data_IF_626862095982
#
_entry.id   IF_626862095982
#
_cell.length_a   1.000
_cell.length_b   1.000
_cell.length_c   1.000
_cell.angle_alpha   90.00
_cell.angle_beta   90.00
_cell.angle_gamma   90.00
#
_symmetry.space_group_name_H-M   'P 1'
#
loop_
_entity.id
_entity.type
_entity.pdbx_description
1 polymer ?
#
# COMPACT_ATOMS: atom_id res chain seq x y z
N UNK A 1 -4.54 -22.85 -7.28
CA UNK A 1 -3.42 -22.17 -6.67
C UNK A 1 -3.08 -22.87 -5.60
N UNK A 2 -4.11 -23.72 -4.91
CA UNK A 2 -4.17 -24.12 -3.91
C UNK A 2 -2.10 -25.73 -3.81
N UNK A 3 -2.44 -25.81 -4.73
CA UNK A 3 -0.76 -26.35 -5.11
C UNK A 3 0.28 -25.56 -5.18
N UNK A 4 0.02 -24.13 -5.88
CA UNK A 4 1.13 -23.15 -5.30
C UNK A 4 1.33 -22.89 -4.22
N UNK A 5 0.87 -22.74 -3.51
CA UNK A 5 1.19 -22.49 -1.78
C UNK A 5 1.81 -23.48 -1.25
N UNK A 6 1.38 -25.38 -1.28
CA UNK A 6 1.77 -26.39 -1.04
C UNK A 6 3.28 -26.33 -1.43
N UNK A 7 3.59 -25.65 -2.87
CA UNK A 7 4.99 -25.91 -3.81
C UNK A 7 5.74 -24.89 -3.27
N UNK A 8 5.05 -23.57 -2.72
CA UNK A 8 5.85 -22.33 -1.92
C UNK A 8 6.72 -23.31 -0.70
N UNK A 9 6.03 -23.85 0.15
CA UNK A 9 7.04 -24.63 1.54
C UNK A 9 7.83 -25.33 0.87
N UNK A 10 8.05 -26.00 0.03
CA UNK A 10 8.57 -27.30 0.04
C UNK A 10 9.81 -26.78 -1.27
N UNK A 11 9.53 -25.54 -2.14
CA UNK A 11 10.59 -25.21 -2.94
C UNK A 11 11.72 -24.51 -2.16
N UNK A 12 13.09 -24.39 -1.54
CA UNK A 12 13.82 -24.29 -0.40
C UNK A 12 14.68 -22.52 -0.65
N UNK A 13 14.17 -22.02 -2.55
CA UNK A 13 14.49 -20.48 -2.85
C UNK A 13 13.53 -19.98 -2.49
N UNK A 14 12.28 -20.29 -2.48
CA UNK A 14 10.94 -19.82 -2.47
C UNK A 14 10.57 -19.39 -0.98
N UNK A 15 10.37 -20.48 -0.19
CA UNK A 15 11.06 -20.56 1.15
C UNK A 15 11.55 -19.52 2.08
N UNK A 16 12.56 -19.24 1.53
CA UNK A 16 13.32 -18.23 1.77
C UNK A 16 13.19 -16.84 1.84
N UNK A 17 12.53 -16.78 0.69
CA UNK A 17 11.69 -15.60 -0.57
C UNK A 17 10.62 -14.99 0.71
N UNK A 18 10.00 -15.74 1.02
CA UNK A 18 8.67 -15.90 1.96
C UNK A 18 9.17 -15.69 3.45
N UNK A 19 10.05 -16.47 3.68
CA UNK A 19 10.50 -15.81 5.42
C UNK A 19 10.80 -14.41 5.33
N UNK A 20 11.51 -14.14 4.08
CA UNK A 20 12.66 -13.20 4.62
C UNK A 20 11.12 -11.61 4.23
N UNK A 21 10.61 -11.84 3.17
CA UNK A 21 9.03 -10.89 3.47
C UNK A 21 7.89 -11.06 4.37
N UNK A 22 7.62 -12.23 5.31
CA UNK A 22 7.39 -12.05 6.28
C UNK A 22 8.17 -11.42 7.43
N UNK A 23 9.36 -11.39 7.57
CA UNK A 23 10.61 -10.70 8.47
C UNK A 23 10.08 -9.30 8.08
N UNK A 24 10.07 -8.95 7.22
CA UNK A 24 9.97 -8.01 6.76
C UNK A 24 9.09 -6.90 7.21
N UNK A 25 8.11 -7.59 6.36
CA UNK A 25 6.57 -7.35 7.23
C UNK A 25 6.66 -7.06 8.92
N UNK A 26 6.96 -8.22 9.69
CA UNK A 26 6.95 -8.03 10.66
C UNK A 26 7.68 -6.80 11.68
N UNK A 27 9.11 -6.58 10.51
CA UNK A 27 9.82 -5.05 11.37
C UNK A 27 9.09 -4.13 10.74
N UNK A 28 8.67 -4.20 9.70
CA UNK A 28 7.27 -2.76 9.47
C UNK A 28 6.21 -2.66 11.16
N UNK A 29 5.64 -3.68 10.90
CA UNK A 29 4.60 -3.94 12.18
C UNK A 29 5.31 -3.53 13.23
N UNK A 30 5.85 -4.11 13.91
CA UNK A 30 6.95 -3.34 15.06
C UNK A 30 7.21 -1.68 15.18
N UNK A 31 7.57 -1.10 14.16
CA UNK A 31 7.61 0.16 13.92
C UNK A 31 6.66 1.07 13.77
N UNK A 32 5.47 0.58 13.65
CA UNK A 32 3.97 1.27 13.92
C UNK A 32 3.83 1.26 15.10
N UNK A 33 4.47 0.19 16.07
CA UNK A 33 4.41 0.84 17.42
C UNK A 33 4.91 1.37 18.02
N UNK A 34 5.90 2.15 17.67
CA UNK A 34 7.34 2.97 17.87
C UNK A 34 6.44 4.51 17.52
N UNK A 35 6.43 4.88 18.65
CA UNK A 35 5.75 6.33 18.68
C UNK A 35 6.90 7.36 18.32
N UNK A 36 6.09 8.43 17.89
CA UNK A 36 7.16 9.76 17.70
C UNK A 36 7.16 10.15 18.73
N UNK A 37 8.36 10.82 19.36
CA UNK A 37 8.46 12.07 20.25
C UNK A 37 7.80 12.89 20.48
N UNK A 38 7.61 13.56 21.64
CA UNK A 38 7.06 14.63 21.76
C UNK A 38 5.14 14.43 21.64
N UNK A 39 4.65 13.58 21.16
CA UNK A 39 3.55 13.66 21.49
C UNK A 39 2.71 12.72 22.54
N UNK A 40 1.29 13.16 23.02
CA UNK A 40 0.37 12.24 23.99
C UNK A 40 -0.33 11.32 22.63
N UNK A 41 -0.49 9.94 22.86
CA UNK A 41 -0.99 9.30 22.54
C UNK A 41 -2.23 9.13 22.41
N UNK A 42 -2.61 9.12 23.53
CA UNK A 42 -3.97 9.16 24.86
C UNK A 42 -4.71 10.17 24.39
N UNK A 43 -4.37 11.12 24.19
CA UNK A 43 -5.10 12.59 23.80
C UNK A 43 -5.39 12.65 22.07
N UNK A 44 -4.22 11.97 21.33
CA UNK A 44 -4.68 12.27 20.21
C UNK A 44 -5.64 10.73 19.69
N UNK A 45 -5.35 9.44 20.39
CA UNK A 45 -6.38 8.80 20.07
C UNK A 45 -7.61 9.25 20.63
N UNK A 46 -7.92 9.75 21.28
CA UNK A 46 -9.51 10.52 21.64
C UNK A 46 -9.98 11.48 20.14
N UNK A 47 -8.52 12.00 19.88
CA UNK A 47 -9.13 12.90 18.52
C UNK A 47 -9.50 12.25 17.20
N UNK A 48 -8.84 10.78 16.84
CA UNK A 48 -8.79 10.28 15.68
C UNK A 48 -10.43 9.58 16.02
N UNK A 49 -10.86 9.44 17.43
CA UNK A 49 -12.19 8.76 17.54
C UNK A 49 -13.16 9.66 17.03
N UNK A 50 -12.77 10.70 17.21
CA UNK A 50 -14.00 12.11 16.56
C UNK A 50 -13.81 12.19 14.68
N UNK A 51 -12.37 11.93 14.50
CA UNK A 51 -12.36 12.04 13.00
C UNK A 51 -12.45 10.72 11.66
N UNK A 52 -12.99 10.06 12.57
CA UNK A 52 -12.88 8.36 12.22
C UNK A 52 -13.68 8.43 10.70
N UNK A 53 -14.23 9.10 10.54
CA UNK A 53 -15.55 9.03 10.05
C UNK A 53 -14.81 9.68 8.14
N UNK A 54 -13.64 10.70 8.65
CA UNK A 54 -13.29 11.92 7.98
C UNK A 54 -12.24 10.89 6.73
N UNK A 55 -11.81 11.81 5.92
CA UNK A 55 -10.69 11.54 5.11
C UNK A 55 -9.40 10.85 5.82
N UNK A 56 -9.34 11.49 7.25
CA UNK A 56 -7.88 11.36 7.45
C UNK A 56 -8.20 9.03 8.47
N UNK A 57 -9.54 9.07 8.42
CA UNK A 57 -9.82 7.91 8.64
C UNK A 57 -9.28 7.40 7.61
N UNK A 58 -9.56 7.43 6.50
CA UNK A 58 -8.71 6.76 4.68
C UNK A 58 -7.60 6.82 5.01
N UNK A 59 -6.91 7.72 5.55
CA UNK A 59 -5.72 7.63 5.41
C UNK A 59 -5.05 7.09 6.27
N UNK A 60 -5.85 6.61 7.48
CA UNK A 60 -5.13 5.87 9.06
C UNK A 60 -5.41 4.38 8.46
N UNK A 61 -6.07 3.94 7.74
CA UNK A 61 -6.59 2.78 7.11
C UNK A 61 -5.69 2.46 6.01
N UNK A 62 -4.73 3.47 5.36
CA UNK A 62 -3.56 2.66 4.28
C UNK A 62 -2.09 3.23 5.24
N UNK A 63 -2.07 3.86 6.28
CA UNK A 63 -1.12 3.88 7.11
C UNK A 63 -0.92 2.50 8.16
N UNK A 64 -2.42 1.79 8.04
CA UNK A 64 -1.84 0.33 8.67
C UNK A 64 -1.99 0.68 10.43
N UNK A 65 -2.61 1.74 10.91
CA UNK A 65 -2.57 2.05 12.24
C UNK A 65 -1.60 3.09 12.53
N UNK A 66 -0.48 3.41 11.74
CA UNK A 66 0.39 4.06 12.13
C UNK A 66 0.00 5.56 12.39
N UNK A 67 -0.90 6.23 11.74
CA UNK A 67 -1.49 7.71 12.17
C UNK A 67 -2.37 7.89 13.58
N UNK A 68 -3.34 6.83 13.59
CA UNK A 68 -4.16 7.01 14.66
C UNK A 68 -3.17 6.62 16.63
N UNK A 69 -1.80 6.20 16.25
CA UNK A 69 -0.66 5.93 17.33
C UNK A 69 0.16 6.63 16.98
N UNK A 70 0.16 7.72 16.15
CA UNK A 70 1.43 8.57 15.40
C UNK A 70 2.54 8.00 15.83
N UNK A 71 2.87 6.61 15.09
CA UNK A 71 3.89 6.45 15.06
C UNK A 71 5.50 6.82 14.50
N UNK A 72 6.34 6.15 14.11
CA UNK A 72 7.57 6.61 13.32
C UNK A 72 7.39 6.82 11.78
N UNK A 73 6.58 5.65 11.28
CA UNK A 73 5.66 5.67 10.16
C UNK A 73 4.35 6.13 9.98
N UNK A 74 4.15 7.38 10.26
CA UNK A 74 2.77 8.01 10.38
C UNK A 74 2.70 8.19 8.93
N UNK A 75 3.62 8.41 8.67
CA UNK A 75 3.22 8.90 6.78
C UNK A 75 3.34 7.70 5.84
N UNK A 76 3.50 6.95 6.56
CA UNK A 76 3.42 5.09 5.62
C UNK A 76 4.36 5.32 4.26
N UNK A 77 3.86 4.63 3.37
CA UNK A 77 4.19 5.08 2.11
C UNK A 77 4.04 6.04 1.45
N UNK A 78 2.86 6.34 1.58
CA UNK A 78 2.03 7.28 0.80
C UNK A 78 3.00 8.33 -0.24
N UNK A 79 3.77 8.90 0.93
CA UNK A 79 5.07 9.93 0.12
C UNK A 79 5.55 9.34 -1.03
N UNK A 80 5.98 8.32 -1.08
CA UNK A 80 6.66 7.44 -2.13
C UNK A 80 5.49 7.45 -3.18
N UNK A 81 4.29 6.84 -3.09
CA UNK A 81 2.72 7.04 -3.77
C UNK A 81 2.51 7.67 -4.57
N UNK A 82 3.01 8.99 -3.51
CA UNK A 82 2.40 9.80 -4.35
C UNK A 82 3.83 10.73 -5.53
N UNK A 83 4.63 10.81 -4.34
CA UNK A 83 6.05 10.64 -5.86
C UNK A 83 6.10 9.82 -6.81
N UNK A 84 5.62 8.80 -7.06
CA UNK A 84 5.36 7.94 -8.09
C UNK A 84 4.57 7.82 -8.97
N UNK A 85 3.23 8.37 -8.19
CA UNK A 85 2.24 9.05 -9.48
C UNK A 85 2.20 10.47 -9.88
N UNK A 86 3.16 11.41 -9.31
CA UNK A 86 3.69 12.53 -10.02
C UNK A 86 4.78 12.25 -10.95
N UNK A 87 5.65 11.64 -10.67
CA UNK A 87 6.77 11.38 -11.43
C UNK A 87 6.25 10.43 -13.28
N UNK A 88 5.14 9.70 -13.24
CA UNK A 88 4.23 8.88 -14.04
C UNK A 88 3.58 9.99 -15.04
N UNK A 89 2.81 10.73 -14.41
CA UNK A 89 2.49 12.13 -14.76
C UNK A 89 3.10 12.82 -15.49
N UNK A 90 4.65 13.48 -14.95
CA UNK A 90 5.41 14.27 -15.56
C UNK A 90 6.17 13.27 -16.88
N UNK A 91 6.10 12.01 -16.76
CA UNK A 91 6.27 11.35 -17.89
C UNK A 91 5.83 11.22 -18.98
N UNK A 92 4.06 11.78 -18.80
CA UNK A 92 3.38 11.79 -19.97
C UNK A 92 3.16 13.08 -20.44
N UNK A 93 3.53 14.63 -19.48
CA UNK A 93 3.89 15.79 -20.07
C UNK A 93 5.06 15.74 -20.69
N UNK A 94 6.45 15.56 -20.14
CA UNK A 94 7.62 15.97 -20.30
C UNK A 94 8.55 15.11 -21.40
N UNK A 95 8.90 15.19 -22.36
CA UNK A 95 9.41 14.43 -23.30
C UNK A 95 10.61 13.73 -23.34
N UNK A 96 11.33 14.81 -22.27
CA UNK A 96 12.93 13.69 -21.68
C UNK A 96 12.16 12.83 -21.00
N UNK A 97 11.26 12.89 -20.04
CA UNK A 97 11.01 11.37 -19.25
C UNK A 97 10.10 10.60 -20.06
N UNK A 98 9.55 10.78 -21.03
CA UNK A 98 9.27 10.11 -21.70
C UNK A 98 10.08 8.89 -22.57
N UNK A 99 11.37 9.74 -23.25
CA UNK A 99 11.89 9.53 -23.70
C UNK A 99 13.05 8.26 -22.81
N UNK A 100 13.42 9.03 -21.61
CA UNK A 100 13.84 7.95 -20.47
C UNK A 100 13.56 6.67 -20.44
N UNK A 101 11.76 6.99 -20.22
CA UNK A 101 10.94 5.79 -19.85
C UNK A 101 11.03 4.41 -20.82
N UNK A 102 11.45 5.00 -22.24
CA UNK A 102 11.40 4.18 -23.38
C UNK A 102 13.03 3.65 -23.48
N UNK A 103 13.99 4.27 -22.99
CA UNK A 103 15.69 3.56 -22.77
C UNK A 103 15.53 2.03 -22.00
N UNK A 104 14.31 1.85 -21.54
CA UNK A 104 14.78 0.32 -21.13
C UNK A 104 14.94 0.23 -19.56
N UNK A 105 15.94 -0.62 -18.78
CA UNK A 105 15.91 -1.29 -17.50
C UNK A 105 16.90 0.10 -17.31
N UNK A 106 18.04 1.11 -17.83
CA UNK A 106 18.80 1.93 -17.22
C UNK A 106 17.81 3.60 -17.00
N UNK A 107 17.03 3.74 -18.11
CA UNK A 107 15.89 4.66 -17.97
C UNK A 107 14.98 4.10 -16.99
N UNK A 108 14.29 3.42 -16.46
CA UNK A 108 13.43 2.80 -15.55
C UNK A 108 14.14 3.05 -13.98
N UNK A 109 15.73 3.04 -13.81
CA UNK A 109 16.40 2.87 -12.66
C UNK A 109 16.67 4.57 -12.49
N UNK A 110 16.66 5.53 -13.21
CA UNK A 110 16.70 6.99 -13.30
C UNK A 110 15.53 7.20 -12.97
N UNK A 111 14.25 6.95 -13.63
CA UNK A 111 13.41 7.11 -13.28
C UNK A 111 12.38 6.85 -11.60
N UNK A 112 13.03 5.37 -11.25
CA UNK A 112 13.28 5.16 -9.59
C UNK A 112 13.95 5.94 -8.77
N UNK A 113 14.65 6.35 -9.43
CA UNK A 113 16.11 7.30 -8.66
C UNK A 113 15.43 9.16 -8.38
N UNK A 114 14.64 9.42 -9.02
CA UNK A 114 13.70 10.55 -8.84
C UNK A 114 12.78 9.84 -7.94
N UNK A 115 11.88 9.17 -8.10
CA UNK A 115 10.54 9.11 -7.30
C UNK A 115 11.22 9.50 -5.77
N UNK A 116 11.99 7.93 -5.67
CA UNK A 116 13.18 8.22 -4.30
C UNK A 116 13.39 9.76 -3.85
N UNK A 117 14.28 10.80 -4.60
CA UNK A 117 14.40 11.71 -4.15
C UNK A 117 13.07 13.29 -3.91
N UNK A 118 11.92 12.54 -4.49
CA UNK A 118 10.87 13.04 -4.84
C UNK A 118 9.76 12.92 -3.32
N UNK A 119 10.13 11.49 -2.97
CA UNK A 119 9.38 10.75 -1.83
C UNK A 119 10.52 11.70 -0.76
N UNK A 120 11.45 11.67 -0.63
CA UNK A 120 12.04 12.61 0.96
C UNK A 120 11.56 13.93 0.97
N UNK A 121 11.49 14.64 -0.12
CA UNK A 121 11.45 16.30 -0.08
C UNK A 121 9.59 16.05 0.05
N UNK A 122 8.97 15.35 -0.46
CA UNK A 122 7.53 15.08 0.32
C UNK A 122 6.98 15.04 1.43
N UNK A 123 8.09 14.26 2.11
CA UNK A 123 8.01 13.37 3.44
C UNK A 123 8.58 14.42 3.77
N UNK A 124 9.30 15.38 3.92
CA UNK A 124 9.59 16.93 4.72
C UNK A 124 8.42 17.79 4.56
N UNK A 125 7.91 17.83 3.53
CA UNK A 125 6.93 19.09 3.31
C UNK A 125 5.86 18.46 4.10
N UNK A 126 4.87 17.10 3.86
CA UNK A 126 4.14 16.85 4.98
C UNK A 126 4.47 16.48 5.91
N UNK A 127 5.92 16.48 6.67
CA UNK A 127 6.31 16.17 7.89
C UNK A 127 5.99 17.66 8.41
N UNK A 128 6.40 18.51 8.05
CA UNK A 128 6.44 19.90 8.58
C UNK A 128 4.52 20.26 8.34
N UNK A 129 3.81 19.86 7.64
CA UNK A 129 2.22 20.37 7.40
C UNK A 129 1.82 19.37 8.69
N UNK A 130 1.92 18.39 9.04
CA UNK A 130 1.82 17.60 10.04
C UNK A 130 2.10 17.69 11.53
N UNK A 131 3.37 18.35 11.34
CA UNK A 131 3.83 19.12 12.73
C UNK A 131 3.44 20.53 13.26
N UNK A 132 2.90 21.34 12.59
CA UNK A 132 2.46 22.84 12.18
C UNK A 132 0.87 22.37 12.78
N UNK A 133 0.28 21.41 12.00
CA UNK A 133 -0.99 21.08 12.21
C UNK A 133 -1.53 20.10 13.77
N UNK A 134 -0.84 19.75 14.14
CA UNK A 134 -0.46 18.81 15.74
C UNK A 134 -0.54 20.15 16.44
N UNK A 135 0.46 21.02 16.60
CA UNK A 135 1.02 22.12 17.21
C UNK A 135 -0.66 22.85 17.45
N UNK A 136 -1.31 23.02 16.16
CA UNK A 136 -2.26 23.79 16.32
C UNK A 136 -3.68 23.02 16.86
N UNK A 137 -3.83 21.81 17.21
CA UNK A 137 -4.85 20.98 17.14
C UNK A 137 -4.99 20.46 18.98
N UNK A 138 -5.91 20.23 19.78
CA UNK A 138 -6.08 20.46 21.10
C UNK A 138 -7.16 18.80 21.41
N UNK A 139 -6.71 18.52 22.63
CA UNK A 139 -7.36 17.15 22.54
C UNK A 139 -9.05 17.82 23.18
N UNK A 140 -10.17 16.43 23.25
CA UNK A 140 -10.93 16.71 23.70
C UNK A 140 -11.40 17.77 24.63
N UNK A 141 -10.52 17.18 25.64
CA UNK A 141 -10.45 18.09 27.22
C UNK A 141 -9.67 19.18 26.88
N UNK A 142 -9.45 20.10 26.41
CA UNK A 142 -8.34 21.15 26.24
C UNK A 142 -6.73 20.47 26.01
N UNK A 143 -6.68 19.10 26.46
CA UNK A 143 -5.18 19.19 26.33
C UNK A 143 -4.33 18.80 25.10
N UNK A 144 -3.00 19.80 25.71
CA UNK A 144 -1.74 20.05 24.37
C UNK A 144 -1.43 18.59 23.76
N UNK A 145 -1.71 18.24 22.51
CA UNK A 145 -1.90 16.69 22.08
C UNK A 145 0.17 17.05 21.78
N UNK A 146 0.80 18.12 21.48
CA UNK A 146 2.13 18.45 21.64
C UNK A 146 2.92 18.15 22.89
N UNK A 147 3.32 17.66 23.41
CA UNK A 147 3.98 18.25 25.00
C UNK A 147 4.68 19.78 24.90
N UNK A 148 5.11 19.74 23.88
CA UNK A 148 6.50 21.49 24.30
C UNK A 148 5.98 21.97 22.48
N UNK A 149 5.18 22.58 22.15
CA UNK A 149 5.47 23.25 21.05
C UNK A 149 6.42 24.10 20.51
N UNK A 150 6.74 23.88 19.61
CA UNK A 150 8.15 24.75 18.76
C UNK A 150 8.87 24.50 17.84
N UNK A 151 9.53 25.43 17.66
CA UNK A 151 10.68 24.38 16.23
C UNK A 151 11.45 23.10 16.46
N UNK A 152 12.18 22.83 18.05
CA UNK A 152 12.03 21.67 18.23
C UNK A 152 11.57 20.25 18.10
N UNK A 153 10.19 20.86 18.48
CA UNK A 153 9.41 19.36 18.00
C UNK A 153 9.17 19.43 16.63
N UNK A 154 8.74 20.74 16.04
CA UNK A 154 8.78 20.39 14.58
C UNK A 154 10.19 19.83 13.16
N UNK A 155 11.66 20.26 13.75
CA UNK A 155 12.66 19.83 13.40
C UNK A 155 12.52 17.93 13.82
N UNK A 156 12.06 17.71 14.95
CA UNK A 156 12.53 16.21 15.22
C UNK A 156 11.13 15.45 14.94
N UNK A 157 9.91 15.99 14.71
CA UNK A 157 8.88 15.40 14.00
C UNK A 157 9.45 15.17 12.25
N UNK A 158 10.12 16.39 11.50
CA UNK A 158 9.97 16.23 10.32
C UNK A 158 11.23 15.08 10.23
N UNK A 159 12.59 14.85 11.14
CA UNK A 159 13.33 14.12 10.75
C UNK A 159 12.85 12.64 10.75
N UNK A 160 12.13 12.21 12.08
CA UNK A 160 11.09 11.42 12.46
C UNK A 160 10.56 10.67 11.36
N UNK A 161 9.41 11.59 10.62
CA UNK A 161 8.52 11.06 9.91
C UNK A 161 9.59 10.72 8.44
N UNK A 162 10.65 11.84 8.18
CA UNK A 162 11.08 11.62 7.11
C UNK A 162 12.08 10.22 7.32
N UNK A 163 12.63 9.62 7.95
CA UNK A 163 13.33 8.62 8.42
C UNK A 163 13.20 7.44 8.43
N UNK A 164 11.10 7.60 9.14
CA UNK A 164 10.44 6.36 8.58
C UNK A 164 10.05 6.29 7.54
N UNK A 165 9.85 7.32 6.79
CA UNK A 165 9.48 7.10 5.51
C UNK A 165 10.65 6.33 4.62
N UNK A 166 11.45 7.18 4.54
CA UNK A 166 12.92 6.56 3.45
C UNK A 166 12.89 5.11 4.10
N UNK A 167 12.81 4.47 5.44
CA UNK A 167 12.79 2.99 6.01
C UNK A 167 11.96 2.57 5.33
N UNK A 168 11.08 2.66 5.37
CA UNK A 168 10.02 1.77 5.14
C UNK A 168 9.59 1.85 3.31
N UNK A 169 10.08 2.58 2.63
CA UNK A 169 10.47 3.15 1.05
C UNK A 169 11.89 1.81 0.93
N UNK A 170 12.95 1.93 1.40
CA UNK A 170 13.78 0.83 1.19
C UNK A 170 13.36 -0.54 2.29
N UNK A 171 12.56 -0.78 3.13
CA UNK A 171 11.56 -2.13 3.21
C UNK A 171 11.44 -2.39 1.64
N UNK A 172 9.97 -1.84 1.76
CA UNK A 172 9.30 -2.30 0.42
C UNK A 172 10.57 -2.79 -0.77
N UNK A 173 11.15 -1.56 -1.53
CA UNK A 173 12.19 -2.12 -2.38
C UNK A 173 13.05 -3.19 -2.13
N UNK A 174 13.88 -3.92 -0.76
CA UNK A 174 14.24 -5.04 -0.43
C UNK A 174 12.98 -6.06 -0.68
N UNK A 175 11.54 -5.81 -0.14
CA UNK A 175 10.80 -6.87 -0.37
C UNK A 175 11.06 -7.31 -1.76
N UNK A 176 10.62 -6.33 -2.73
CA UNK A 176 10.73 -6.59 -3.81
C UNK A 176 11.70 -7.30 -4.54
N UNK A 177 13.10 -6.89 -4.31
CA UNK A 177 14.04 -7.71 -5.02
C UNK A 177 14.60 -8.85 -4.14
N UNK A 178 14.60 -8.94 -3.03
CA UNK A 178 14.83 -10.69 -2.15
C UNK A 178 14.01 -11.40 -1.69
N UNK A 179 12.14 -10.47 -1.81
CA UNK A 179 11.14 -11.20 -1.27
C UNK A 179 10.08 -11.61 -2.91
N UNK A 180 8.79 -12.01 -2.62
CA UNK A 180 7.76 -12.19 -3.28
C UNK A 180 7.26 -10.60 -3.43
N UNK A 181 6.68 -10.67 -5.22
CA UNK A 181 5.69 -10.01 -5.50
C UNK A 181 6.38 -8.72 -4.93
N UNK A 182 5.36 -7.72 -5.26
CA UNK A 182 5.89 -5.83 -4.97
C UNK A 182 5.58 -5.47 -3.71
N UNK A 183 7.15 -5.38 -2.96
CA UNK A 183 7.13 -4.97 -1.65
C UNK A 183 5.84 -3.49 -1.46
N UNK A 184 6.08 -2.76 -1.97
CA UNK A 184 5.32 -1.59 -1.66
C UNK A 184 3.58 -2.34 -1.59
N UNK A 185 3.17 -2.77 -2.14
CA UNK A 185 1.64 -3.36 -2.50
C UNK A 185 1.97 -4.32 -1.24
N UNK A 186 2.80 -5.33 -0.67
CA UNK A 186 2.59 -5.88 0.24
C UNK A 186 2.22 -4.94 1.57
N UNK A 187 3.34 -4.29 2.06
CA UNK A 187 3.17 -3.34 2.81
C UNK A 187 1.84 -2.44 3.01
N UNK A 188 1.13 -2.06 2.11
CA UNK A 188 -0.34 -1.70 1.88
C UNK A 188 -1.40 -3.01 2.58
N UNK A 189 -1.12 -3.86 1.50
CA UNK A 189 -1.91 -4.82 2.32
C UNK A 189 -1.62 -5.96 3.40
N UNK A 190 -0.55 -6.12 4.40
CA UNK A 190 -0.27 -5.71 5.37
C UNK A 190 -0.65 -4.94 6.59
N UNK A 191 -0.78 -3.83 6.22
CA UNK A 191 -1.30 -2.18 6.66
C UNK A 191 -2.86 -2.78 6.92
N UNK A 192 -3.81 -2.65 5.79
CA UNK A 192 -4.59 -2.83 5.96
C UNK A 192 -5.33 -4.57 6.58
N UNK A 193 -4.63 -5.38 6.37
CA UNK A 193 -4.95 -6.69 6.38
C UNK A 193 -5.22 -7.07 8.16
N UNK A 194 -3.91 -6.48 9.34
CA UNK A 194 -4.17 -6.16 10.38
C UNK A 194 -4.98 -5.90 10.91
N UNK A 195 -5.96 -4.61 10.68
CA UNK A 195 -6.86 -4.19 11.49
C UNK A 195 -8.39 -5.30 11.24
N UNK A 196 -7.80 -6.07 10.25
CA UNK A 196 -9.20 -7.16 10.22
C UNK A 196 -9.89 -7.87 11.09
N UNK A 197 -8.40 -8.58 12.24
CA UNK A 197 -8.49 -9.16 13.55
C UNK A 197 -9.07 -8.36 14.78
N UNK A 198 -9.25 -6.98 14.89
CA UNK A 198 -9.84 -6.19 15.78
C UNK A 198 -11.16 -5.79 15.12
N UNK A 199 -11.12 -5.18 13.36
CA UNK A 199 -12.71 -5.26 13.05
C UNK A 199 -13.60 -6.19 13.66
N UNK A 200 -13.12 -7.32 13.47
CA UNK A 200 -13.69 -8.82 13.75
C UNK A 200 -14.45 -9.29 15.44
N UNK A 201 -13.32 -8.62 16.17
CA UNK A 201 -13.55 -8.68 17.49
C UNK A 201 -14.38 -7.67 17.87
N UNK A 202 -14.32 -6.41 17.69
CA UNK A 202 -15.00 -5.24 17.38
C UNK A 202 -16.84 -5.81 17.03
N UNK A 203 -16.78 -6.64 16.14
CA UNK A 203 -17.96 -6.93 15.63
C UNK A 203 -18.62 -7.59 16.15
N UNK A 204 -17.82 -8.92 16.84
CA UNK A 204 -18.19 -9.84 17.58
C UNK A 204 -18.85 -8.91 19.15
N UNK A 205 -18.19 -7.79 19.71
CA UNK A 205 -18.23 -7.23 20.73
C UNK A 205 -19.96 -6.87 20.27
N UNK A 206 -20.36 -6.01 19.94
CA UNK A 206 -21.65 -5.18 18.99
C UNK A 206 -22.62 -6.14 18.84
N UNK A 207 -22.31 -7.62 18.51
CA UNK A 207 -23.58 -8.48 18.27
C UNK A 207 -23.65 -8.73 19.89
N UNK A 208 -22.86 -8.89 20.73
CA UNK A 208 -23.14 -9.26 22.16
C UNK A 208 -23.85 -8.23 22.98
N UNK A 209 -23.70 -6.86 22.99
CA UNK A 209 -24.31 -5.98 23.88
C UNK A 209 -25.52 -5.67 22.79
N UNK A 210 -25.64 -6.19 21.86
CA UNK A 210 -27.09 -6.21 21.58
C UNK A 210 -27.29 -4.96 20.28
N UNK A 211 -26.14 -4.05 20.10
CA UNK A 211 -25.90 -3.18 19.16
C UNK A 211 -26.37 -2.99 17.66
N UNK A 212 -26.09 -4.16 17.45
CA UNK A 212 -26.08 -4.97 16.09
C UNK A 212 -26.64 -6.33 16.27
N UNK A 213 -27.47 -6.44 15.51
CA UNK A 213 -28.43 -7.87 14.95
C UNK A 213 -28.06 -8.68 14.55
N UNK A 214 -27.72 -10.10 14.90
CA UNK A 214 -26.83 -11.10 14.56
C UNK A 214 -27.20 -10.87 12.87
N UNK A 215 -28.25 -10.98 12.37
CA UNK A 215 -28.93 -11.05 11.28
C UNK A 215 -28.48 -9.88 9.96
N UNK A 216 -27.66 -8.38 10.24
CA UNK A 216 -27.19 -7.54 10.24
C UNK A 216 -25.49 -8.32 9.10
N UNK A 217 -25.08 -8.81 10.19
CA UNK A 217 -23.97 -9.00 10.59
C UNK A 217 -23.59 -10.50 9.75
N UNK A 218 -24.64 -11.31 9.05
CA UNK A 218 -24.54 -12.47 8.81
C UNK A 218 -25.28 -11.62 7.01
N UNK A 219 -25.73 -10.72 7.28
CA UNK A 219 -25.91 -9.83 5.90
C UNK A 219 -24.50 -9.18 5.37
N UNK A 220 -23.99 -8.40 6.37
CA UNK A 220 -22.80 -7.71 5.62
C UNK A 220 -21.74 -8.76 5.67
N UNK A 221 -21.56 -9.73 6.26
CA UNK A 221 -20.71 -11.24 5.84
C UNK A 221 -21.02 -11.88 4.52
N UNK A 222 -21.83 -11.90 4.36
CA UNK A 222 -22.63 -12.35 2.85
C UNK A 222 -22.18 -11.43 1.27
N UNK A 223 -22.50 -10.36 2.00
CA UNK A 223 -22.06 -9.01 0.89
C UNK A 223 -20.07 -8.97 0.73
N UNK A 224 -19.53 -9.22 1.79
CA UNK A 224 -18.33 -9.16 1.93
C UNK A 224 -17.97 -10.57 0.79
N UNK A 225 -18.34 -11.59 0.87
CA UNK A 225 -17.36 -12.82 0.11
C UNK A 225 -18.58 -12.73 -1.08
N UNK A 226 -19.54 -11.68 -1.31
CA UNK A 226 -20.26 -11.71 -2.96
C UNK A 226 -19.41 -10.78 -3.60
N UNK A 227 -18.99 -9.76 -2.68
CA UNK A 227 -17.87 -8.49 -3.48
C UNK A 227 -16.50 -9.02 -3.19
N UNK A 228 -16.26 -10.20 -2.84
CA UNK A 228 -14.67 -10.46 -3.03
C UNK A 228 -15.20 -11.36 -4.32
N UNK A 229 -16.29 -12.90 -4.60
CA UNK A 229 -16.50 -13.43 -5.32
C UNK A 229 -16.24 -12.16 -6.92
N UNK A 230 -17.12 -11.40 -7.07
CA UNK A 230 -17.32 -10.49 -8.20
C UNK A 230 -15.87 -9.47 -8.31
N UNK A 231 -15.20 -9.68 -7.33
CA UNK A 231 -13.92 -8.96 -7.76
C UNK A 231 -12.73 -10.12 -8.41
N UNK A 232 -12.67 -11.07 -7.81
CA UNK A 232 -12.31 -12.17 -8.20
C UNK A 232 -13.13 -12.85 -10.15
N UNK A 233 -13.91 -12.90 -10.16
CA UNK A 233 -14.46 -12.87 -11.71
C UNK A 233 -14.56 -12.20 -12.26
N UNK A 234 -14.36 -10.51 -11.75
CA UNK A 234 -13.64 -9.59 -12.93
C UNK A 234 -11.90 -9.79 -13.23
N UNK A 235 -11.60 -10.02 -12.09
CA UNK A 235 -10.27 -10.04 -12.47
C UNK A 235 -9.50 -11.08 -13.64
N UNK A 236 -10.25 -12.51 -13.48
CA UNK A 236 -9.60 -13.27 -13.97
C UNK A 236 -10.35 -13.57 -15.59
N UNK A 237 -11.26 -12.79 -15.67
CA UNK A 237 -12.08 -12.59 -16.88
C UNK A 237 -10.95 -11.80 -18.08
N UNK A 238 -10.98 -12.63 -18.98
CA UNK A 238 -9.99 -12.21 -20.15
C UNK A 238 -10.75 -12.73 -21.56
N UNK A 239 -11.09 -11.66 -22.51
CA UNK A 239 -11.27 -11.79 -23.78
C UNK A 239 -10.18 -12.43 -24.78
N UNK A 240 -10.46 -13.68 -24.52
CA UNK A 240 -9.36 -14.32 -25.97
C UNK A 240 -10.12 -13.78 -27.40
N UNK A 241 -8.57 -12.99 -27.74
CA UNK A 241 -8.64 -12.90 -29.43
C UNK A 241 -8.08 -13.96 -29.84
N UNK A 242 -8.26 -14.35 -30.90
CA UNK A 242 -7.98 -15.51 -31.83
C UNK A 242 -6.79 -15.03 -32.54
N UNK A 243 -5.47 -15.33 -32.95
CA UNK A 243 -4.16 -14.75 -33.88
C UNK A 243 -3.90 -15.89 -34.67
N UNK A 244 -3.79 -15.67 -35.25
CA UNK A 244 -2.99 -16.61 -36.64
C UNK A 244 -1.63 -16.30 -36.87
N UNK A 245 -0.31 -17.29 -35.90
CA UNK A 245 0.94 -17.39 -36.68
C UNK A 245 0.58 -17.15 -38.22
N UNK A 246 1.99 -16.65 -39.02
CA UNK A 246 1.90 -17.06 -40.16
C UNK A 246 2.67 -18.58 -40.64
N UNK A 247 1.99 -18.80 -41.18
CA UNK A 247 2.85 -20.64 -41.46
C UNK A 247 3.65 -20.60 -42.63
N UNK A 248 5.28 -21.23 -41.92
CA UNK A 248 6.27 -21.07 -42.85
C UNK A 248 5.73 -22.77 -44.18
N UNK A 249 5.64 -22.67 -45.08
CA UNK A 249 5.64 -23.62 -46.32
C UNK A 249 7.18 -23.48 -46.46
N UNK A 250 7.60 -25.14 -46.27
CA UNK A 250 8.77 -25.62 -46.85
C UNK A 250 8.06 -27.21 -47.38
N UNK A 251 8.37 -26.75 -48.81
CA UNK A 251 8.36 -27.55 -50.02
C UNK A 251 6.97 -27.40 -50.41
N UNK A 252 5.94 -28.69 -50.32
CA UNK A 252 4.69 -29.34 -50.57
C UNK A 252 3.92 -28.97 -49.36
N UNK A 253 4.44 -29.35 -48.33
CA UNK A 253 4.04 -29.90 -47.33
C UNK A 253 3.56 -28.28 -46.47
N UNK A 254 2.49 -27.90 -45.93
CA UNK A 254 2.27 -26.69 -45.23
C UNK A 254 2.88 -27.19 -43.35
N UNK A 255 3.52 -26.96 -42.90
CA UNK A 255 4.55 -26.82 -41.66
C UNK A 255 3.67 -25.71 -40.75
N UNK A 256 3.05 -25.97 -39.51
CA UNK A 256 2.77 -24.94 -38.70
C UNK A 256 0.77 -24.46 -39.34
N UNK A 257 0.59 -23.96 -37.88
CA UNK A 257 -0.29 -22.80 -38.29
C UNK A 257 -1.91 -23.33 -36.78
N UNK A 258 -0.98 -23.46 -35.69
CA UNK A 258 -1.98 -23.46 -34.25
C UNK A 258 -2.44 -22.57 -34.16
N UNK A 259 -3.52 -22.38 -34.49
CA UNK A 259 -4.40 -21.20 -33.76
C UNK A 259 -4.12 -20.85 -32.54
N UNK A 260 -3.74 -19.40 -31.84
CA UNK A 260 -3.56 -19.38 -30.91
C UNK A 260 -4.63 -18.18 -30.40
N UNK A 261 -4.62 -17.62 -28.84
CA UNK A 261 -5.19 -16.42 -28.77
C UNK A 261 -4.40 -15.65 -28.12
N UNK A 262 -4.30 -14.10 -28.17
CA UNK A 262 -4.15 -13.23 -27.25
C UNK A 262 -5.37 -13.33 -26.21
N UNK A 263 -4.99 -13.55 -24.52
CA UNK A 263 -5.52 -13.17 -23.59
C UNK A 263 -5.37 -11.61 -23.44
N UNK A 264 -7.02 -10.71 -23.86
CA UNK A 264 -7.46 -9.49 -22.44
C UNK A 264 -7.55 -9.58 -21.92
N UNK A 265 -7.04 -9.59 -20.42
CA UNK A 265 -7.67 -9.36 -19.09
C UNK A 265 -8.89 -7.92 -19.26
N UNK A 266 -10.23 -7.90 -18.66
CA UNK A 266 -10.65 -7.03 -18.50
C UNK A 266 -10.25 -5.71 -18.13
N UNK A 267 -9.63 -6.28 -17.02
CA UNK A 267 -8.54 -5.13 -15.78
C UNK A 267 -7.39 -5.80 -16.14
N UNK A 268 -5.99 -4.38 -17.31
CA UNK A 268 -4.45 -4.97 -17.00
C UNK A 268 -3.81 -4.01 -16.19
N UNK A 269 -4.65 -2.74 -15.32
CA UNK A 269 -3.44 -2.51 -14.64
C UNK A 269 -3.99 -2.89 -12.90
N UNK A 270 -4.68 -3.86 -13.02
CA UNK A 270 -4.08 -4.47 -11.41
C UNK A 270 -4.53 -3.46 -9.89
N UNK A 271 -3.63 -3.71 -9.31
CA UNK A 271 -4.12 -2.93 -8.11
C UNK A 271 -3.74 -1.69 -7.87
N UNK A 272 -2.55 -1.00 -8.89
CA UNK A 272 -2.16 0.29 -9.08
C UNK A 272 -3.07 1.16 -9.07
N UNK A 273 -4.17 1.38 -9.77
CA UNK A 273 -5.13 2.47 -10.16
C UNK A 273 -6.18 2.45 -9.12
N UNK A 274 -6.54 1.99 -7.99
CA UNK A 274 -7.04 2.10 -6.91
C UNK A 274 -6.18 2.35 -5.62
N UNK A 275 -4.89 2.11 -5.75
CA UNK A 275 -4.19 2.84 -4.80
C UNK A 275 -4.20 4.51 -5.16
N UNK A 276 -3.70 4.93 -6.64
CA UNK A 276 -3.36 6.03 -6.92
C UNK A 276 -5.11 7.07 -6.74
N UNK A 277 -5.94 6.21 -6.76
CA UNK A 277 -7.58 6.82 -6.82
C UNK A 277 -7.51 7.52 -5.34
N UNK A 278 -6.59 6.69 -4.29
CA UNK A 278 -7.00 7.00 -2.54
C UNK A 278 -5.89 7.60 -2.57
N UNK A 279 -5.15 8.10 -3.01
CA UNK A 279 -3.97 9.10 -2.60
C UNK A 279 -3.20 10.52 -3.10
#
# INVERSE_FOLDING_TARGET
MLEGFQNATRIPELRRRLLFTLAMLAVYRVGVHIPTPGIDRVALAAFFDRVKDTIFGLFNLFSGGALEQFSVFSLGIMPYISASIILQLLTVVFPYLERLSKEGEAGRRKITQYTRYGTIVLSIIQGMMIAVGLEGTRGPGGEMIVLEPGWGFRLMTIVTLTSGTAFIMWLGEQITERGIGNGISLIIFAGIVARLPSAITSTFQFVREGELGVLVVLFISALVVLVVGVIIFMERGQRRIPVQYAKRVVGRKMYGGQSSHLPLKINTSGVIPPIFASS
#
